data_IF_301841882911
#
_entry.id   IF_301841882911
#
_cell.length_a   1.000
_cell.length_b   1.000
_cell.length_c   1.000
_cell.angle_alpha   90.00
_cell.angle_beta   90.00
_cell.angle_gamma   90.00
#
_symmetry.space_group_name_H-M   'P 1'
#
loop_
_entity.id
_entity.type
_entity.pdbx_description
1 polymer ?
#
# COMPACT_ATOMS: atom_id res chain seq x y z
N UNK A 1 17.35 23.93 -8.10
CA UNK A 1 16.90 22.46 -8.01
C UNK A 1 16.65 22.05 -7.02
N UNK A 2 17.30 22.35 -5.69
CA UNK A 2 17.05 22.06 -3.60
C UNK A 2 15.83 22.81 -3.67
N UNK A 3 15.37 23.92 -4.13
CA UNK A 3 14.17 24.35 -3.44
C UNK A 3 12.75 23.76 -4.27
N UNK A 4 12.75 22.83 -5.47
CA UNK A 4 11.82 22.00 -5.74
C UNK A 4 11.94 20.81 -5.25
N UNK A 5 12.97 20.07 -4.35
CA UNK A 5 12.85 19.00 -3.55
C UNK A 5 12.65 19.28 -2.25
N UNK A 6 11.60 20.53 -1.81
CA UNK A 6 11.12 20.74 -0.78
C UNK A 6 9.39 20.66 -1.16
N UNK A 7 9.23 21.12 -2.26
CA UNK A 7 7.57 20.59 -2.67
C UNK A 7 7.25 19.24 -2.59
N UNK A 8 5.99 19.26 -2.32
CA UNK A 8 4.94 17.90 -2.15
C UNK A 8 5.22 16.75 -3.54
N UNK A 9 6.15 15.84 -2.71
CA UNK A 9 5.90 14.67 -4.25
C UNK A 9 4.88 14.08 -5.13
N UNK A 10 3.54 14.48 -4.38
CA UNK A 10 2.51 14.13 -5.19
C UNK A 10 1.98 15.52 -6.62
N UNK A 11 2.60 16.75 -5.80
CA UNK A 11 3.17 18.03 -7.10
C UNK A 11 4.14 17.44 -7.93
N UNK A 12 5.37 16.75 -7.83
CA UNK A 12 6.47 16.64 -8.53
C UNK A 12 6.07 15.59 -9.60
N UNK A 13 4.91 14.76 -8.80
CA UNK A 13 4.35 13.69 -9.63
C UNK A 13 3.22 13.83 -10.98
N UNK A 14 2.80 15.02 -10.49
CA UNK A 14 2.04 15.92 -11.72
C UNK A 14 2.90 16.42 -12.72
N UNK A 15 3.81 17.42 -11.98
CA UNK A 15 4.84 17.33 -12.87
C UNK A 15 5.16 17.35 -13.89
N UNK A 16 5.45 15.90 -13.56
CA UNK A 16 6.36 14.64 -14.43
C UNK A 16 5.32 13.86 -15.93
N UNK A 17 4.30 13.95 -14.59
CA UNK A 17 3.05 12.95 -15.62
C UNK A 17 2.33 13.89 -16.58
N UNK A 18 2.57 15.20 -16.56
CA UNK A 18 1.88 16.33 -17.47
C UNK A 18 3.07 16.59 -18.56
N UNK A 19 4.13 15.64 -18.57
CA UNK A 19 5.61 16.50 -19.64
C UNK A 19 5.78 15.00 -20.60
N UNK A 20 4.94 14.00 -19.87
CA UNK A 20 5.33 12.46 -20.33
C UNK A 20 4.29 12.14 -21.18
N UNK A 21 4.06 11.30 -22.37
CA UNK A 21 3.35 10.58 -22.49
C UNK A 21 2.25 9.57 -21.66
N UNK A 22 0.66 9.03 -21.73
CA UNK A 22 0.55 8.15 -20.76
C UNK A 22 1.27 6.75 -21.09
N UNK A 23 2.15 6.52 -22.12
CA UNK A 23 2.22 5.27 -22.21
C UNK A 23 3.96 5.23 -21.72
N UNK A 24 4.49 6.29 -21.45
CA UNK A 24 5.94 6.73 -20.83
C UNK A 24 5.73 6.94 -19.20
N UNK A 25 4.15 7.45 -18.68
CA UNK A 25 4.34 7.39 -17.29
C UNK A 25 3.98 5.55 -16.77
N UNK A 26 3.55 4.81 -17.43
CA UNK A 26 3.73 3.53 -16.88
C UNK A 26 4.90 3.16 -16.65
N UNK A 27 5.61 3.34 -17.90
CA UNK A 27 6.96 2.47 -18.18
C UNK A 27 7.92 3.26 -17.14
N UNK A 28 7.61 4.31 -16.74
CA UNK A 28 8.69 5.12 -15.40
C UNK A 28 8.62 4.68 -14.19
N UNK A 29 7.29 4.26 -14.29
CA UNK A 29 6.55 3.72 -12.92
C UNK A 29 6.65 2.49 -12.84
N UNK A 30 7.26 1.37 -13.78
CA UNK A 30 7.65 0.12 -13.64
C UNK A 30 9.00 -0.07 -13.73
N UNK A 31 9.83 0.76 -13.98
CA UNK A 31 11.10 0.58 -14.37
C UNK A 31 11.49 1.10 -12.79
N UNK A 32 11.35 1.77 -12.42
CA UNK A 32 11.38 2.94 -10.95
C UNK A 32 10.83 1.54 -9.67
N UNK A 33 9.92 0.10 -10.25
CA UNK A 33 9.78 -0.54 -9.23
C UNK A 33 10.32 -1.90 -9.38
N UNK A 34 10.70 -2.21 -10.96
CA UNK A 34 11.15 -3.59 -10.98
C UNK A 34 13.05 -3.39 -11.90
N UNK A 35 13.67 -2.04 -11.80
CA UNK A 35 14.32 -2.03 -12.46
C UNK A 35 14.59 -2.27 -13.73
N UNK A 36 15.23 -2.19 -14.73
CA UNK A 36 14.96 -1.90 -16.13
C UNK A 36 15.52 -3.70 -16.40
N UNK A 37 13.72 -4.51 -16.75
CA UNK A 37 14.04 -5.92 -16.98
C UNK A 37 15.13 -5.94 -17.93
N UNK A 38 15.04 -5.18 -18.89
CA UNK A 38 16.37 -5.81 -20.17
C UNK A 38 17.70 -5.88 -19.36
N UNK A 39 18.11 -4.20 -18.55
CA UNK A 39 19.31 -5.08 -18.01
C UNK A 39 19.75 -5.66 -17.09
N UNK A 40 18.54 -6.05 -16.23
CA UNK A 40 18.81 -6.81 -14.84
C UNK A 40 17.25 -7.18 -14.45
N UNK A 41 16.71 -8.46 -14.87
CA UNK A 41 15.76 -8.92 -14.12
C UNK A 41 15.53 -9.00 -12.45
N UNK A 42 14.11 -8.54 -12.34
CA UNK A 42 14.03 -8.63 -10.60
C UNK A 42 13.73 -9.97 -10.18
N UNK A 43 14.91 -10.33 -9.33
CA UNK A 43 14.70 -11.45 -8.70
C UNK A 43 13.37 -11.05 -7.04
N UNK A 44 12.92 -11.79 -7.00
CA UNK A 44 11.59 -12.00 -5.86
C UNK A 44 12.57 -12.39 -4.50
N UNK A 45 13.28 -11.79 -3.64
CA UNK A 45 13.19 -11.84 -2.41
C UNK A 45 12.03 -11.74 -1.05
N UNK A 46 12.07 -12.47 -0.33
CA UNK A 46 10.76 -12.82 0.55
C UNK A 46 11.03 -11.67 2.15
N UNK A 47 11.31 -10.64 2.05
CA UNK A 47 11.51 -9.87 3.26
C UNK A 47 11.07 -10.58 4.31
N UNK A 48 12.19 -10.39 5.60
CA UNK A 48 11.60 -10.91 6.90
C UNK A 48 10.23 -10.05 7.27
N UNK A 49 9.75 -9.04 6.99
CA UNK A 49 8.49 -8.51 6.99
C UNK A 49 7.55 -9.58 6.33
N UNK A 50 7.84 -9.46 5.27
CA UNK A 50 6.55 -10.66 3.93
C UNK A 50 6.39 -12.07 4.53
N UNK A 51 7.88 -12.55 5.39
CA UNK A 51 7.55 -13.82 6.00
C UNK A 51 6.68 -14.49 7.30
N UNK A 52 6.32 -13.30 7.97
CA UNK A 52 5.63 -12.81 8.91
C UNK A 52 5.05 -12.65 8.56
N UNK A 53 3.89 -11.47 7.99
CA UNK A 53 2.62 -11.43 6.90
C UNK A 53 2.04 -12.37 6.41
N UNK A 54 2.84 -13.56 6.16
CA UNK A 54 2.31 -14.88 4.84
C UNK A 54 1.78 -15.63 6.62
N UNK A 55 2.68 -15.72 7.40
CA UNK A 55 2.54 -17.01 8.59
C UNK A 55 1.03 -16.23 9.21
N UNK A 56 0.75 -14.84 9.43
CA UNK A 56 -0.06 -14.07 9.77
C UNK A 56 -1.55 -14.36 9.04
N UNK A 57 -1.33 -14.26 7.30
CA UNK A 57 -2.70 -14.31 6.81
C UNK A 57 -2.96 -16.18 6.85
N UNK A 58 -1.57 -16.80 6.96
CA UNK A 58 -2.41 -18.19 6.95
C UNK A 58 -2.87 -18.82 8.43
N UNK A 59 -2.46 -18.19 9.47
CA UNK A 59 -3.11 -18.65 11.01
C UNK A 59 -4.43 -18.15 10.91
N UNK A 60 -4.86 -16.99 10.87
CA UNK A 60 -6.03 -15.95 10.45
C UNK A 60 -6.96 -16.49 9.59
N UNK A 61 -6.54 -17.07 8.31
CA UNK A 61 -6.85 -17.44 7.31
C UNK A 61 -7.90 -15.70 6.67
N UNK A 62 -6.81 -14.81 6.67
CA UNK A 62 -7.04 -13.65 5.83
C UNK A 62 -7.75 -14.05 4.68
N UNK A 63 -8.37 -13.64 4.35
CA UNK A 63 -9.57 -13.50 2.86
C UNK A 63 -9.40 -12.37 2.41
N UNK A 64 -9.10 -11.62 3.10
CA UNK A 64 -9.22 -9.63 2.25
C UNK A 64 -7.92 -8.99 2.59
N UNK A 65 -6.72 -8.45 1.68
CA UNK A 65 -5.90 -7.75 2.07
C UNK A 65 -6.32 -6.64 1.10
N UNK A 66 -6.00 -5.38 1.61
CA UNK A 66 -6.10 -4.07 0.64
C UNK A 66 -4.34 -4.26 0.64
N UNK A 67 -4.05 -3.73 -0.84
CA UNK A 67 -2.40 -3.36 -0.96
C UNK A 67 -2.23 -2.02 -1.84
N UNK A 68 -2.05 -1.08 -1.44
CA UNK A 68 -1.80 0.20 -1.23
C UNK A 68 -0.40 0.58 -2.39
N UNK A 69 0.54 -0.14 -2.48
CA UNK A 69 1.83 -0.40 -3.63
C UNK A 69 1.18 -0.45 -4.47
N UNK A 70 2.08 -0.35 -6.07
CA UNK A 70 1.53 -0.36 -7.09
C UNK A 70 1.90 -2.22 -7.66
N UNK A 71 3.00 -2.44 -7.03
CA UNK A 71 3.62 -4.00 -7.27
C UNK A 71 2.56 -5.15 -6.99
N UNK A 72 3.14 -6.42 -7.16
CA UNK A 72 2.81 -7.69 -7.06
C UNK A 72 3.75 -8.49 -6.58
N UNK A 73 4.54 -7.58 -5.52
CA UNK A 73 5.83 -8.41 -4.66
C UNK A 73 5.24 -9.48 -4.06
N UNK A 74 4.34 -8.95 -2.78
CA UNK A 74 3.59 -9.69 -1.96
C UNK A 74 2.69 -10.83 -2.43
N UNK A 75 2.46 -10.50 -3.70
CA UNK A 75 1.33 -11.61 -3.99
C UNK A 75 2.09 -12.65 -4.54
N UNK A 76 3.10 -12.49 -5.45
CA UNK A 76 3.79 -13.67 -5.87
C UNK A 76 4.57 -13.88 -4.62
N UNK A 77 4.75 -13.67 -3.32
CA UNK A 77 4.86 -14.16 -2.08
C UNK A 77 4.23 -15.23 -1.57
N UNK A 78 3.62 -14.83 -1.33
CA UNK A 78 1.73 -15.23 -1.18
C UNK A 78 2.17 -16.88 -2.09
N UNK A 79 1.96 -16.63 -3.14
CA UNK A 79 1.90 -17.96 -4.28
C UNK A 79 3.12 -18.68 -4.02
N UNK A 80 4.35 -18.00 -3.92
CA UNK A 80 5.58 -19.02 -3.46
C UNK A 80 5.27 -19.95 -2.30
N UNK A 81 4.53 -19.25 -1.34
CA UNK A 81 4.67 -19.75 0.16
C UNK A 81 2.95 -21.03 -0.32
N UNK A 82 2.38 -21.04 -1.54
CA UNK A 82 1.31 -21.46 -1.83
C UNK A 82 -0.09 -21.23 -1.41
N UNK A 83 -0.23 -20.40 -1.16
CA UNK A 83 -1.20 -19.44 -0.98
C UNK A 83 -1.89 -18.50 -2.34
N UNK A 84 -3.04 -19.13 -2.22
CA UNK A 84 -3.71 -18.61 -3.66
C UNK A 84 -4.64 -17.15 -3.27
N UNK A 85 -4.28 -16.00 -3.93
CA UNK A 85 -4.48 -14.96 -4.02
C UNK A 85 -5.14 -14.67 -5.28
N UNK A 86 -6.22 -13.35 -5.77
CA UNK A 86 -6.36 -12.58 -6.88
C UNK A 86 -6.38 -11.43 -6.63
N UNK A 87 -5.44 -10.80 -7.79
CA UNK A 87 -5.57 -9.28 -7.87
C UNK A 87 -6.86 -8.77 -8.06
N UNK A 88 -7.21 -8.31 -7.42
CA UNK A 88 -8.32 -7.08 -7.60
C UNK A 88 -7.87 -5.61 -8.19
N UNK A 89 -8.12 -5.06 -8.91
CA UNK A 89 -7.68 -3.91 -9.71
C UNK A 89 -8.72 -2.69 -10.52
N UNK A 90 -9.61 -3.05 -10.10
CA UNK A 90 -11.39 -3.31 -11.11
C UNK A 90 -12.49 -3.68 -10.51
N UNK A 91 -13.53 -2.86 -10.55
CA UNK A 91 -14.96 -3.25 -10.24
C UNK A 91 -14.95 -5.10 -10.40
N UNK A 92 -14.90 -5.32 -11.65
CA UNK A 92 -15.27 -6.92 -11.94
C UNK A 92 -14.56 -7.60 -11.53
N UNK A 93 -13.79 -7.74 -10.44
CA UNK A 93 -12.75 -8.54 -10.33
C UNK A 93 -13.02 -8.84 -9.20
N UNK A 94 -14.10 -8.56 -8.61
CA UNK A 94 -14.60 -8.62 -6.89
C UNK A 94 -15.18 -9.87 -6.84
N UNK A 95 -15.32 -10.88 -7.11
CA UNK A 95 -16.07 -12.80 -6.91
C UNK A 95 -14.89 -13.21 -7.05
N UNK A 96 -15.29 -13.72 -5.74
CA UNK A 96 -14.73 -15.20 -4.61
C UNK A 96 -13.59 -15.12 -3.47
N UNK A 97 -12.76 -15.59 -3.20
CA UNK A 97 -11.95 -16.08 -1.96
C UNK A 97 -11.08 -14.80 -2.33
N UNK A 98 -10.41 -14.93 -0.84
CA UNK A 98 -8.28 -14.62 -1.45
C UNK A 98 -8.64 -13.59 -1.93
N UNK A 99 -8.63 -12.43 -1.95
CA UNK A 99 -8.45 -10.86 -2.67
C UNK A 99 -7.59 -10.50 -1.97
N UNK A 100 -6.94 -9.42 -2.80
CA UNK A 100 -5.77 -8.34 -3.26
C UNK A 100 -5.70 -7.46 -3.45
N UNK A 101 -6.68 -6.23 -2.87
CA UNK A 101 -7.11 -5.14 -3.90
C UNK A 101 -5.94 -4.18 -3.74
N UNK A 102 -6.28 -3.41 -5.14
CA UNK A 102 -5.00 -2.32 -5.05
C UNK A 102 -5.87 -0.94 -5.56
N UNK A 103 -5.95 -0.19 -4.37
CA UNK A 103 -7.35 0.91 -4.43
C UNK A 103 -6.60 1.73 -5.64
N UNK A 104 -5.29 1.81 -5.67
CA UNK A 104 -4.23 2.75 -5.93
C UNK A 104 -3.56 2.75 -7.84
N UNK A 105 -4.03 1.35 -8.13
CA UNK A 105 -3.81 0.79 -9.35
C UNK A 105 -2.89 -0.34 -9.52
N UNK A 106 -2.41 -0.72 -9.95
CA UNK A 106 -1.57 -2.50 -10.22
C UNK A 106 -0.66 -2.47 -11.50
N UNK A 107 0.32 -2.72 -11.14
CA UNK A 107 1.85 -2.74 -12.42
C UNK A 107 2.64 -4.50 -11.87
N UNK A 108 1.92 -5.03 -13.05
CA UNK A 108 2.53 -6.71 -12.38
C UNK A 108 3.91 -6.90 -12.57
N UNK A 109 4.90 -8.21 -11.94
CA UNK A 109 6.12 -8.06 -12.54
C UNK A 109 6.40 -8.26 -13.98
N UNK A 110 5.17 -9.21 -14.35
CA UNK A 110 4.73 -10.36 -15.57
C UNK A 110 3.74 -9.41 -16.14
N UNK A 111 3.76 -9.41 -17.55
CA UNK A 111 2.13 -8.90 -18.19
C UNK A 111 2.30 -7.44 -18.51
N UNK A 112 1.32 -7.10 -19.20
CA UNK A 112 1.29 -5.60 -19.55
C UNK A 112 -0.12 -4.83 -19.39
N UNK A 113 -0.49 -5.22 -17.93
CA UNK A 113 -1.58 -4.83 -17.63
C UNK A 113 -1.43 -3.43 -17.69
N UNK A 114 -2.52 -2.48 -18.14
CA UNK A 114 -2.71 -1.40 -18.29
C UNK A 114 -3.98 -1.10 -16.94
N UNK A 115 -3.19 -0.50 -15.77
CA UNK A 115 -4.21 0.67 -14.86
C UNK A 115 -4.70 1.85 -14.66
N UNK A 116 -5.39 2.22 -14.47
CA UNK A 116 -5.29 3.98 -13.57
C UNK A 116 -4.85 3.90 -12.81
N UNK A 117 -3.41 4.84 -12.27
CA UNK A 117 -2.44 4.75 -11.29
C UNK A 117 -2.67 6.28 -10.51
N UNK A 118 -2.83 6.11 -8.99
CA UNK A 118 -3.28 7.33 -8.19
C UNK A 118 -1.79 7.75 -7.84
N UNK A 119 -1.43 8.47 -8.18
CA UNK A 119 0.06 8.66 -7.65
C UNK A 119 -0.23 10.43 -7.74
N UNK A 120 -0.41 11.13 -8.52
CA UNK A 120 0.05 12.39 -8.83
C UNK A 120 -1.46 13.53 -8.16
N UNK A 121 -1.39 14.64 -7.60
CA UNK A 121 -1.94 15.67 -6.63
C UNK A 121 -3.49 15.28 -7.13
N UNK A 122 -3.78 15.63 -8.80
CA UNK A 122 -4.93 15.42 -9.62
C UNK A 122 -5.65 14.15 -9.04
N UNK A 123 -4.72 12.74 -9.23
CA UNK A 123 -5.23 11.82 -8.72
C UNK A 123 -5.84 11.17 -7.40
N UNK A 124 -5.13 11.98 -6.65
CA UNK A 124 -5.47 12.26 -4.97
C UNK A 124 -6.80 13.45 -4.94
N UNK A 125 -7.23 14.00 -5.63
CA UNK A 125 -7.93 15.27 -5.72
C UNK A 125 -9.67 14.37 -6.52
N UNK A 126 -9.08 13.67 -7.11
CA UNK A 126 -10.13 12.60 -7.82
C UNK A 126 -10.73 12.00 -6.77
N UNK A 127 -9.90 10.70 -6.26
CA UNK A 127 -10.55 10.26 -5.19
C UNK A 127 -11.19 10.39 -4.32
N UNK A 128 -11.10 11.77 -3.88
CA UNK A 128 -11.79 12.56 -2.76
C UNK A 128 -13.26 12.53 -3.73
N UNK A 129 -13.05 13.29 -4.66
CA UNK A 129 -14.34 14.07 -4.80
C UNK A 129 -15.56 13.28 -5.74
N UNK A 130 -14.64 11.81 -6.89
CA UNK A 130 -15.30 10.89 -7.54
C UNK A 130 -16.29 10.33 -6.30
N UNK A 131 -17.37 10.64 -6.57
CA UNK A 131 -18.73 9.33 -5.67
C UNK A 131 -18.60 7.72 -6.33
N UNK A 132 -18.26 7.01 -5.76
CA UNK A 132 -19.23 6.04 -6.32
C UNK A 132 -17.45 5.09 -7.05
N UNK A 133 -16.32 5.89 -6.32
CA UNK A 133 -15.25 4.98 -7.20
C UNK A 133 -15.41 3.29 -6.77
N UNK A 134 -15.27 2.37 -7.24
CA UNK A 134 -14.98 1.21 -6.74
C UNK A 134 -13.93 0.59 -5.68
N UNK A 135 -12.84 1.61 -5.77
CA UNK A 135 -11.50 1.50 -4.92
C UNK A 135 -12.27 2.01 -3.66
N UNK A 136 -13.24 2.95 -3.30
CA UNK A 136 -13.35 3.64 -2.24
C UNK A 136 -14.42 2.75 -1.55
N UNK A 137 -15.44 2.12 -2.71
CA UNK A 137 -16.93 1.44 -1.91
C UNK A 137 -16.09 0.13 -1.14
N UNK A 138 -14.83 -0.46 -2.12
CA UNK A 138 -14.22 -1.96 -1.49
C UNK A 138 -13.40 -1.37 0.30
N UNK A 139 -12.94 -0.23 -0.02
CA UNK A 139 -12.08 0.10 1.47
C UNK A 139 -13.41 0.60 2.39
N UNK A 140 -14.14 1.18 2.35
CA UNK A 140 -15.36 1.70 3.27
C UNK A 140 -15.66 -0.02 3.60
N UNK A 141 -15.93 -0.69 2.60
CA UNK A 141 -17.05 -1.89 2.52
C UNK A 141 -16.17 -2.96 3.95
N UNK A 142 -14.69 -2.66 3.62
CA UNK A 142 -13.82 -3.60 4.20
C UNK A 142 -13.97 -2.99 6.05
N UNK A 143 -13.48 -1.76 5.94
CA UNK A 143 -13.47 -0.73 7.19
C UNK A 143 -14.64 -0.99 8.00
N UNK A 144 -15.54 -1.48 7.53
CA UNK A 144 -17.16 -1.26 8.24
C UNK A 144 -17.46 -2.67 8.48
N UNK A 145 -17.06 -3.70 7.83
CA UNK A 145 -17.28 -5.31 7.98
C UNK A 145 -16.57 -5.76 9.00
N UNK A 146 -15.04 -5.38 9.20
CA UNK A 146 -14.00 -6.18 9.60
C UNK A 146 -12.82 -5.04 10.43
N UNK A 147 -12.04 -5.92 11.34
CA UNK A 147 -11.07 -5.64 12.22
C UNK A 147 -10.09 -5.33 11.14
N UNK A 148 -9.42 -4.34 10.75
CA UNK A 148 -8.31 -4.14 10.18
C UNK A 148 -7.12 -3.84 10.30
N UNK A 149 -5.58 -4.36 10.02
CA UNK A 149 -4.13 -4.40 10.21
C UNK A 149 -3.76 -3.50 9.35
N UNK A 150 -3.70 -2.08 9.76
CA UNK A 150 -2.42 -1.42 8.72
C UNK A 150 -0.68 -1.96 9.15
N UNK A 151 -0.21 -1.60 8.49
CA UNK A 151 1.50 -2.48 8.45
C UNK A 151 2.07 -1.14 7.30
N UNK A 152 3.34 -0.54 7.61
CA UNK A 152 3.46 0.48 6.12
C UNK A 152 3.17 1.68 5.89
N UNK A 153 2.05 1.56 6.82
CA UNK A 153 1.43 3.00 6.14
C UNK A 153 1.29 4.10 7.51
N UNK A 154 1.54 5.22 7.04
CA UNK A 154 1.85 6.19 7.85
C UNK A 154 0.41 7.21 8.30
N UNK A 155 -1.02 6.90 7.48
CA UNK A 155 -1.83 7.00 7.89
C UNK A 155 -2.31 8.48 7.36
N UNK A 156 -1.17 9.10 6.60
CA UNK A 156 -1.10 10.48 6.23
C UNK A 156 -2.29 10.88 5.07
N UNK A 157 -2.68 9.84 4.04
CA UNK A 157 -3.29 9.80 2.91
C UNK A 157 -4.81 10.35 4.10
N UNK A 158 -5.32 11.56 3.13
CA UNK A 158 -6.56 12.27 3.27
C UNK A 158 -8.09 11.58 2.92
N UNK A 159 -7.64 10.95 1.80
CA UNK A 159 -8.80 9.83 1.40
C UNK A 159 -9.02 8.28 3.01
N UNK A 160 -7.74 7.89 2.80
CA UNK A 160 -7.85 6.72 4.27
C UNK A 160 -8.50 7.62 5.20
N UNK A 161 -7.98 8.10 5.46
CA UNK A 161 -8.82 9.25 7.14
C UNK A 161 -10.11 9.27 6.73
N UNK A 162 -10.63 10.27 5.64
CA UNK A 162 -11.70 10.58 5.49
C UNK A 162 -12.60 8.76 4.90
N UNK A 163 -12.54 7.92 4.75
CA UNK A 163 -12.89 6.55 4.81
C UNK A 163 -13.04 5.85 6.01
N UNK A 164 -11.62 5.85 6.98
CA UNK A 164 -12.23 5.25 8.44
C UNK A 164 -13.04 5.91 9.16
N UNK A 165 -13.06 7.49 8.82
CA UNK A 165 -13.58 8.26 9.93
C UNK A 165 -15.53 8.03 9.44
N UNK A 166 -15.69 7.67 8.24
CA UNK A 166 -17.09 7.30 7.78
C UNK A 166 -17.22 6.43 8.53
N UNK A 167 -16.42 5.31 8.23
CA UNK A 167 -16.87 4.05 9.41
C UNK A 167 -17.25 4.60 10.62
N UNK A 168 -16.28 4.74 11.17
CA UNK A 168 -16.02 4.70 12.63
C UNK A 168 -17.57 5.52 13.67
N UNK A 169 -18.48 5.90 12.90
CA UNK A 169 -19.58 6.43 13.98
C UNK A 169 -20.39 5.54 14.05
N UNK A 170 -20.12 4.15 13.04
CA UNK A 170 -20.58 3.24 12.83
C UNK A 170 -20.51 1.91 13.17
N UNK A 171 -19.20 1.56 13.60
CA UNK A 171 -18.77 0.72 13.20
C UNK A 171 -18.01 0.08 14.45
N UNK A 172 -18.34 -1.38 15.48
CA UNK A 172 -18.37 -2.23 15.96
C UNK A 172 -16.82 -2.70 16.22
N UNK A 173 -16.60 -2.58 15.14
CA UNK A 173 -14.67 -3.07 15.00
C UNK A 173 -13.54 -2.13 15.66
N UNK A 174 -12.79 -2.50 15.99
CA UNK A 174 -11.22 -1.69 16.01
C UNK A 174 -10.59 -1.92 15.14
N UNK A 175 -9.73 -1.07 14.37
CA UNK A 175 -8.56 -1.08 13.54
C UNK A 175 -7.61 -1.23 14.43
N UNK A 176 -6.60 -1.55 14.54
CA UNK A 176 -4.66 -1.28 14.65
C UNK A 176 -3.84 -1.00 13.66
N UNK A 177 -2.94 -0.25 13.55
CA UNK A 177 -1.78 0.02 12.67
C UNK A 177 -0.62 0.46 13.66
N UNK A 178 0.12 -0.40 13.33
CA UNK A 178 1.83 -0.65 13.46
C UNK A 178 2.56 0.70 12.57
N UNK A 179 2.91 1.96 13.18
CA UNK A 179 2.93 3.04 13.29
C UNK A 179 4.63 3.03 13.23
N UNK A 180 5.84 3.92 12.58
CA UNK A 180 7.00 3.87 13.04
C UNK A 180 7.12 4.74 14.64
N UNK A 181 7.80 4.20 15.22
CA UNK A 181 8.33 5.12 16.52
C UNK A 181 8.30 6.54 16.17
N UNK A 182 7.97 7.41 16.48
CA UNK A 182 8.28 8.87 16.50
C UNK A 182 9.61 8.82 17.16
N UNK A 183 10.86 9.88 16.61
CA UNK A 183 11.85 9.75 16.78
C UNK A 183 12.19 10.15 18.69
N UNK A 184 11.52 10.69 19.26
CA UNK A 184 11.43 10.75 21.12
C UNK A 184 11.46 9.25 21.38
N UNK A 185 10.34 8.26 21.02
CA UNK A 185 10.36 6.80 21.35
C UNK A 185 11.82 6.12 21.39
N UNK A 186 12.27 6.38 20.16
CA UNK A 186 13.85 5.77 20.20
C UNK A 186 15.16 6.39 20.82
N UNK A 187 14.94 8.17 21.44
CA UNK A 187 15.51 8.55 22.47
C UNK A 187 15.38 7.84 23.70
N UNK A 188 13.88 7.91 23.93
CA UNK A 188 13.13 6.93 25.19
C UNK A 188 14.15 5.90 25.42
N UNK A 189 13.63 4.76 24.68
CA UNK A 189 14.80 3.58 23.89
C UNK A 189 16.01 3.44 24.72
N UNK A 190 16.70 4.77 24.41
CA UNK A 190 18.38 5.12 24.18
C UNK A 190 18.42 5.08 25.60
N UNK A 191 17.47 6.23 26.38
CA UNK A 191 17.86 5.98 27.92
C UNK A 191 17.79 5.13 28.92
N UNK A 192 16.64 4.08 28.05
CA UNK A 192 16.76 3.04 28.71
C UNK A 192 17.56 1.97 28.95
N UNK A 193 18.07 1.95 27.87
CA UNK A 193 18.94 0.60 27.57
C UNK A 193 20.78 1.06 28.23
N UNK A 194 21.25 2.73 28.55
CA UNK A 194 22.25 3.04 29.36
C UNK A 194 22.14 3.90 30.50
N UNK A 195 20.93 2.88 31.48
CA UNK A 195 21.03 2.84 32.77
C UNK A 195 21.85 1.20 33.00
N UNK A 196 23.22 1.99 33.78
CA UNK A 196 24.19 0.52 34.08
C UNK A 196 23.06 -0.25 35.01
N UNK A 197 23.20 -1.63 34.72
CA UNK A 197 22.41 -2.44 36.07
C UNK A 197 23.48 -1.94 37.10
N UNK A 198 23.15 -1.69 37.93
CA UNK A 198 23.38 -1.31 39.75
C UNK A 198 23.43 -3.08 40.01
N UNK A 199 24.74 -3.38 39.95
CA UNK A 199 25.17 -4.62 40.22
C UNK A 199 24.74 -4.66 41.83
N UNK A 200 23.82 -5.59 42.47
CA UNK A 200 23.78 -6.18 43.43
C UNK A 200 23.19 -7.51 43.42
#
# INVERSE_FOLDING_TARGET
MEKIMSSDLTIIAQMIKNQVRPSDWNYLIRKSLYSSYEDNPYILNISPLYQELIKLVKKYDISNIIDYNYDDTFYHSLKRSGLKYRNCYESNQIKGKNRIFYPHGYIPMKGGVITEIVLSEDDYQNQIYKQNLWSNNIQTTLFSSNTNIFIGLSLNDSNIRRLINMCSNANYYTHYAFLPSTGEDQALQAVKYNEPYEQR
#
